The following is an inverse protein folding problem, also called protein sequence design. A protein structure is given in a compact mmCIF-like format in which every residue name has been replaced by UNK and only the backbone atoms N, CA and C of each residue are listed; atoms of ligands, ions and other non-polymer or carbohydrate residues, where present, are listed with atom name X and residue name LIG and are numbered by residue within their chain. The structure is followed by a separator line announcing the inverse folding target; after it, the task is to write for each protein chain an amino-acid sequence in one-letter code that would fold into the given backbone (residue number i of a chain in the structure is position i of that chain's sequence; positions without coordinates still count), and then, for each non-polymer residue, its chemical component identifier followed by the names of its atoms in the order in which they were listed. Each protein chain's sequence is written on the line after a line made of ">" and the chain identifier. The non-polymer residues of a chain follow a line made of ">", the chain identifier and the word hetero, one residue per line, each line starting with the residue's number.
data_IF_648100189993
#
_entry.id   IF_648100189993
#
_cell.length_a   1.000
_cell.length_b   1.000
_cell.length_c   1.000
_cell.angle_alpha   90.00
_cell.angle_beta   90.00
_cell.angle_gamma   90.00
#
_symmetry.space_group_name_H-M   'P 1'
#
loop_
_entity.id
_entity.type
_entity.pdbx_description
1 polymer ?
#
# COMPACT_ATOMS: atom_id res chain seq x y z
N UNK A 1 30.38 -19.91 -5.48
CA UNK A 1 30.21 -18.49 -6.31
C UNK A 1 29.20 -17.76 -5.08
N UNK A 2 29.58 -17.33 -4.03
CA UNK A 2 28.68 -16.11 -2.99
C UNK A 2 28.40 -14.90 -3.91
N UNK A 3 26.77 -15.04 -4.09
CA UNK A 3 26.45 -13.60 -5.05
C UNK A 3 26.32 -12.49 -4.02
N UNK A 4 27.15 -11.42 -4.50
CA UNK A 4 27.59 -10.33 -3.63
C UNK A 4 26.38 -9.89 -4.51
N UNK A 5 25.34 -9.15 -3.85
CA UNK A 5 23.96 -8.31 -4.21
C UNK A 5 24.62 -6.84 -4.42
N UNK A 6 24.77 -6.31 -5.52
CA UNK A 6 25.17 -4.81 -5.68
C UNK A 6 24.18 -4.06 -5.22
N UNK A 7 23.37 -4.36 -4.38
CA UNK A 7 21.97 -3.53 -4.10
C UNK A 7 22.27 -2.95 -2.64
N UNK A 8 23.33 -3.37 -2.00
CA UNK A 8 23.26 -3.21 -0.56
C UNK A 8 24.94 -2.38 -0.20
N UNK A 9 24.05 -1.11 -0.68
CA UNK A 9 24.99 0.35 -0.46
C UNK A 9 24.44 0.53 0.88
N UNK A 10 26.07 0.50 1.85
CA UNK A 10 25.82 0.72 3.42
C UNK A 10 26.03 2.21 3.74
N UNK A 11 24.80 2.72 3.18
CA UNK A 11 25.09 4.14 4.02
C UNK A 11 24.43 4.41 4.66
N UNK A 12 24.24 4.22 6.21
CA UNK A 12 24.25 5.27 7.66
C UNK A 12 22.91 4.48 8.19
N UNK A 13 22.10 4.18 7.40
CA UNK A 13 20.64 3.85 7.63
C UNK A 13 20.34 2.74 7.69
N UNK A 14 21.20 2.17 9.26
CA UNK A 14 20.45 0.67 9.88
C UNK A 14 19.23 0.65 10.35
N UNK A 15 18.47 -0.48 10.09
CA UNK A 15 17.18 -0.87 10.43
C UNK A 15 16.39 -0.07 11.37
N UNK A 16 18.17 -0.90 12.54
CA UNK A 16 17.82 -0.61 14.20
C UNK A 16 17.73 1.09 14.31
N UNK A 17 17.79 2.06 13.43
CA UNK A 17 18.10 3.77 13.76
C UNK A 17 16.91 3.75 13.36
N UNK A 18 15.87 3.41 11.97
CA UNK A 18 14.94 4.08 11.68
C UNK A 18 13.58 3.44 12.67
N UNK A 19 13.91 2.24 13.40
CA UNK A 19 13.07 1.64 14.09
C UNK A 19 12.93 2.68 15.50
N UNK A 20 14.36 3.17 16.10
CA UNK A 20 14.95 3.89 17.45
C UNK A 20 14.11 5.52 16.83
N UNK A 21 14.46 5.90 15.35
CA UNK A 21 13.98 7.05 15.36
C UNK A 21 12.11 7.45 15.46
N UNK A 22 11.79 6.16 14.72
CA UNK A 22 10.14 5.54 14.77
C UNK A 22 9.54 6.08 16.36
N UNK A 23 10.06 5.13 17.32
CA UNK A 23 9.89 5.00 18.83
C UNK A 23 10.05 6.62 19.67
N UNK A 24 11.46 7.44 18.98
CA UNK A 24 11.37 8.22 19.94
C UNK A 24 10.30 9.46 19.55
N UNK A 25 9.85 9.69 17.93
CA UNK A 25 9.16 10.36 17.22
C UNK A 25 7.28 9.70 17.46
N UNK A 26 7.17 8.65 17.99
CA UNK A 26 6.17 7.84 18.67
C UNK A 26 4.68 8.41 17.43
N UNK A 27 4.82 8.10 15.89
CA UNK A 27 4.45 9.04 14.95
C UNK A 27 2.75 8.86 15.15
N UNK A 28 2.34 9.47 15.05
CA UNK A 28 0.13 9.10 14.63
C UNK A 28 0.43 8.90 13.39
N UNK A 29 -0.58 7.40 13.16
CA UNK A 29 -0.58 7.16 11.97
C UNK A 29 -2.74 6.71 12.04
N UNK A 30 -3.05 7.17 11.07
CA UNK A 30 -4.42 7.16 10.85
C UNK A 30 -4.29 5.52 9.80
N UNK A 31 -5.42 4.89 10.62
CA UNK A 31 -5.38 3.28 9.79
C UNK A 31 -6.97 3.51 9.09
N UNK A 32 -7.12 3.68 8.48
CA UNK A 32 -8.62 3.19 7.34
C UNK A 32 -8.48 1.56 6.76
N UNK A 33 -8.74 0.60 7.53
CA UNK A 33 -8.32 -0.06 7.71
C UNK A 33 -9.53 -1.41 7.39
N UNK A 34 -9.47 -3.14 7.22
CA UNK A 34 -10.32 -3.81 7.01
C UNK A 34 -10.74 -4.16 8.66
N UNK A 35 -11.93 -4.71 8.85
CA UNK A 35 -12.39 -5.80 10.13
C UNK A 35 -11.11 -6.91 10.71
N UNK A 36 -10.74 -7.37 9.90
CA UNK A 36 -10.16 -8.42 9.90
C UNK A 36 -8.63 -8.07 10.66
N UNK A 37 -8.13 -7.56 10.08
CA UNK A 37 -6.82 -6.85 10.60
C UNK A 37 -6.48 -5.67 11.22
N UNK A 38 -7.81 -5.28 11.50
CA UNK A 38 -7.59 -3.64 12.14
C UNK A 38 -7.10 -3.88 13.58
N UNK A 39 -7.55 -4.84 14.64
CA UNK A 39 -6.51 -5.08 16.08
C UNK A 39 -5.25 -5.69 15.84
N UNK A 40 -4.92 -6.34 14.99
CA UNK A 40 -3.39 -6.50 14.66
C UNK A 40 -2.65 -5.65 14.16
N UNK A 41 -3.30 -5.12 13.07
CA UNK A 41 -2.46 -3.71 12.72
C UNK A 41 -2.01 -2.69 13.97
N UNK A 42 -3.50 -2.53 14.63
CA UNK A 42 -3.27 -1.48 15.97
C UNK A 42 -2.39 -1.99 16.84
N UNK A 43 -2.20 -2.80 16.92
CA UNK A 43 -1.22 -3.68 18.44
C UNK A 43 0.30 -3.58 17.77
N UNK A 44 0.11 -4.03 16.29
CA UNK A 44 1.62 -4.18 15.14
C UNK A 44 2.32 -2.82 15.22
N UNK A 45 1.62 -1.75 14.98
CA UNK A 45 1.57 -0.63 15.33
C UNK A 45 2.46 0.61 16.65
N UNK A 46 1.74 -0.52 17.68
CA UNK A 46 1.93 -0.11 19.30
C UNK A 46 3.00 -1.06 19.71
N UNK A 47 3.57 -1.97 19.04
CA UNK A 47 4.91 -2.42 19.29
C UNK A 47 6.01 -2.04 18.80
N UNK A 48 5.43 -1.45 17.37
CA UNK A 48 6.54 -0.70 17.44
C UNK A 48 6.92 0.48 17.42
N UNK A 49 6.48 1.59 18.51
CA UNK A 49 6.27 2.88 19.02
C UNK A 49 5.44 3.82 18.45
N UNK A 50 4.75 3.60 17.31
CA UNK A 50 3.66 4.32 16.29
C UNK A 50 2.46 4.30 17.44
N UNK A 51 1.68 5.38 17.12
CA UNK A 51 0.33 5.27 17.86
C UNK A 51 -0.61 5.47 16.52
N UNK A 52 -1.41 4.14 16.82
CA UNK A 52 -2.42 4.67 15.71
C UNK A 52 -3.37 4.68 16.09
N UNK A 53 -4.14 5.49 15.25
CA UNK A 53 -5.71 5.83 15.19
C UNK A 53 -7.10 5.22 14.09
N UNK A 54 -7.53 4.25 14.34
CA UNK A 54 -8.63 3.38 13.27
C UNK A 54 -9.55 4.27 13.38
N UNK A 55 -9.49 5.25 12.08
CA UNK A 55 -10.82 6.23 11.63
C UNK A 55 -12.17 5.17 11.03
N UNK A 56 -13.31 5.85 11.02
CA UNK A 56 -14.26 5.31 10.46
C UNK A 56 -15.36 6.74 9.75
N UNK A 57 -15.08 7.84 10.81
CA UNK A 57 -15.55 8.91 10.76
C UNK A 57 -14.46 10.16 9.79
N UNK A 58 -15.74 10.49 8.26
CA UNK A 58 -15.09 11.63 7.93
C UNK A 58 -14.98 13.25 8.97
N UNK A 59 -15.90 13.20 9.40
CA UNK A 59 -15.82 14.62 10.44
C UNK A 59 -14.67 14.28 11.53
N UNK A 60 -14.42 13.52 12.04
CA UNK A 60 -13.04 12.78 13.11
C UNK A 60 -11.91 13.13 12.03
N UNK A 61 -11.72 12.72 11.16
CA UNK A 61 -10.70 12.42 9.65
C UNK A 61 -10.26 14.17 9.72
N UNK A 62 -10.97 15.01 9.16
CA UNK A 62 -10.72 16.62 9.30
C UNK A 62 -9.54 17.08 10.19
N UNK A 63 -10.11 17.02 11.95
CA UNK A 63 -9.41 17.19 12.68
C UNK A 63 -7.89 16.36 13.05
N UNK A 64 -7.76 15.29 12.85
CA UNK A 64 -6.72 14.65 13.05
C UNK A 64 -5.61 14.44 12.08
N UNK A 65 -5.88 14.40 10.84
CA UNK A 65 -5.65 14.50 9.52
C UNK A 65 -4.45 15.27 9.56
N UNK A 66 -4.55 16.69 10.28
CA UNK A 66 -3.32 17.97 9.94
C UNK A 66 -2.18 17.16 11.05
N UNK A 67 -2.43 15.90 11.66
CA UNK A 67 -1.21 15.74 13.00
C UNK A 67 -0.96 14.76 12.63
N UNK A 68 -1.20 13.57 11.59
CA UNK A 68 -0.65 12.33 11.00
C UNK A 68 0.51 12.39 10.53
N UNK A 69 1.44 11.72 10.84
CA UNK A 69 2.66 11.33 10.34
C UNK A 69 2.60 10.12 8.84
N UNK A 70 1.45 9.40 8.99
CA UNK A 70 0.98 9.16 7.91
C UNK A 70 -0.47 8.17 7.87
N UNK A 71 -0.73 7.92 6.33
CA UNK A 71 -2.31 7.74 6.75
C UNK A 71 -2.25 6.06 5.86
N UNK A 72 -2.56 5.04 6.60
CA UNK A 72 -2.57 4.14 5.71
C UNK A 72 -3.98 3.69 5.12
N UNK A 73 -4.23 2.91 4.11
CA UNK A 73 -5.44 3.01 3.17
C UNK A 73 -5.43 1.10 3.07
N UNK A 74 -6.24 0.42 3.51
CA UNK A 74 -6.28 -0.89 2.97
C UNK A 74 -7.86 -1.18 2.99
N UNK A 75 -8.13 -2.06 1.74
CA UNK A 75 -9.35 -1.95 1.02
C UNK A 75 -9.87 -3.26 1.81
N UNK A 76 -9.57 -4.12 2.23
CA UNK A 76 -9.98 -5.32 2.36
C UNK A 76 -11.67 -5.73 2.77
N UNK A 77 -12.20 -5.09 3.25
CA UNK A 77 -14.28 -5.53 3.72
C UNK A 77 -14.28 -3.74 2.64
N UNK A 78 -14.07 -4.42 1.57
CA UNK A 78 -14.82 -2.77 0.92
C UNK A 78 -16.29 -2.46 0.83
N UNK A 79 -16.95 -1.44 0.82
CA UNK A 79 -18.44 -0.91 0.91
C UNK A 79 -18.15 0.43 -0.27
N UNK A 80 -19.61 0.78 -0.70
CA UNK A 80 -19.77 1.85 -1.39
C UNK A 80 -19.39 3.31 -0.15
N UNK A 81 -19.56 3.13 0.65
CA UNK A 81 -19.58 3.90 1.83
C UNK A 81 -17.96 4.42 1.67
N UNK A 82 -17.47 3.44 2.50
CA UNK A 82 -15.64 3.26 2.79
C UNK A 82 -14.97 3.83 1.21
N UNK A 83 -16.06 3.50 0.01
CA UNK A 83 -14.66 4.16 -1.59
C UNK A 83 -15.66 5.59 -1.47
N UNK A 84 -16.15 6.41 -0.75
CA UNK A 84 -16.30 7.72 -0.81
C UNK A 84 -15.17 8.45 0.59
N UNK A 85 -15.13 7.50 1.68
CA UNK A 85 -14.86 7.86 2.76
C UNK A 85 -12.91 7.94 2.14
N UNK A 86 -12.68 7.04 1.46
CA UNK A 86 -11.16 7.02 1.13
C UNK A 86 -10.51 8.30 0.39
N UNK A 87 -11.47 8.60 -0.58
CA UNK A 87 -11.21 9.60 -1.63
C UNK A 87 -11.41 10.77 -0.84
N UNK A 88 -12.10 11.00 0.19
CA UNK A 88 -12.32 12.23 1.05
C UNK A 88 -10.49 12.08 2.11
N UNK A 89 -10.33 11.03 2.92
CA UNK A 89 -9.40 10.59 2.99
C UNK A 89 -7.79 10.86 2.41
N UNK A 90 -7.68 10.69 1.18
CA UNK A 90 -6.82 11.25 0.33
C UNK A 90 -6.93 12.66 -0.01
N UNK A 91 -7.89 13.03 -0.33
CA UNK A 91 -7.74 14.88 -0.38
C UNK A 91 -7.01 14.92 0.38
N UNK A 92 -7.95 15.33 1.99
CA UNK A 92 -7.65 15.85 2.84
C UNK A 92 -5.79 15.30 3.34
N UNK A 93 -5.36 14.25 3.24
CA UNK A 93 -3.71 13.72 3.45
C UNK A 93 -2.96 14.58 2.33
N UNK A 94 -3.28 14.58 1.12
CA UNK A 94 -2.65 15.29 0.03
C UNK A 94 -2.64 17.06 0.56
N UNK A 95 -3.68 17.67 0.80
CA UNK A 95 -3.71 18.77 1.45
C UNK A 95 -2.90 19.18 2.66
N UNK A 96 -2.43 17.96 3.23
CA UNK A 96 -1.50 18.41 4.25
C UNK A 96 -0.52 17.62 4.44
N UNK A 97 -0.08 17.06 3.20
CA UNK A 97 1.18 16.27 2.71
C UNK A 97 1.32 15.84 3.50
N UNK A 98 0.42 14.99 4.44
CA UNK A 98 0.58 13.38 4.64
C UNK A 98 1.14 12.30 3.98
N UNK A 99 1.62 11.51 4.04
CA UNK A 99 1.65 10.60 3.25
C UNK A 99 1.03 9.32 3.44
N UNK A 100 0.74 8.79 1.95
CA UNK A 100 -0.28 7.83 2.14
C UNK A 100 0.26 6.36 1.78
N UNK A 101 0.00 5.26 2.62
CA UNK A 101 0.58 4.12 1.98
C UNK A 101 -0.85 3.32 1.58
N UNK A 102 -1.27 2.93 0.28
CA UNK A 102 -2.25 2.09 -0.35
C UNK A 102 -1.81 0.24 -0.17
N UNK A 103 -3.07 -0.30 0.65
CA UNK A 103 -2.95 -1.73 0.74
C UNK A 103 -4.12 -1.98 -0.54
N UNK A 104 -3.67 -2.52 -1.63
CA UNK A 104 -5.19 -2.81 -2.21
C UNK A 104 -5.73 -4.42 -2.47
N UNK A 105 -5.96 -4.66 -0.49
CA UNK A 105 -5.92 -6.50 -0.42
C UNK A 105 -7.35 -6.72 -1.31
N UNK A 106 -7.29 -7.89 -1.89
CA UNK A 106 -8.19 -8.96 -2.97
C UNK A 106 -7.91 -8.51 -4.40
N UNK A 107 -7.66 -6.72 -4.79
CA UNK A 107 -8.06 -6.32 -5.98
C UNK A 107 -7.64 -7.05 -7.32
N UNK A 108 -6.99 -8.51 -7.20
CA UNK A 108 -6.80 -9.39 -8.37
C UNK A 108 -8.39 -10.17 -8.27
N UNK A 109 -8.84 -10.54 -6.92
CA UNK A 109 -9.84 -11.09 -7.26
C UNK A 109 -11.31 -10.54 -7.60
N UNK A 110 -11.67 -9.21 -8.26
CA UNK A 110 -12.71 -8.98 -8.42
C UNK A 110 -12.46 -7.22 -9.52
N UNK A 111 -13.43 -7.48 -10.53
CA UNK A 111 -13.24 -6.08 -11.26
C UNK A 111 -13.68 -5.08 -10.24
N UNK A 112 -14.27 -4.76 -9.46
CA UNK A 112 -15.02 -3.73 -8.57
C UNK A 112 -13.97 -3.63 -8.41
N UNK A 113 -13.43 -4.28 -7.24
CA UNK A 113 -12.19 -4.00 -6.07
C UNK A 113 -10.88 -3.00 -7.30
N UNK A 114 -10.72 -3.90 -8.25
CA UNK A 114 -9.51 -3.32 -9.32
C UNK A 114 -10.18 -2.11 -9.39
N UNK A 115 -11.03 -1.74 -9.79
CA UNK A 115 -11.60 -0.13 -10.69
C UNK A 115 -11.26 0.97 -9.26
N UNK A 116 -11.21 0.40 -8.02
CA UNK A 116 -11.38 1.10 -6.85
C UNK A 116 -9.84 1.56 -7.11
N UNK A 117 -9.37 0.69 -6.82
CA UNK A 117 -7.70 1.00 -6.42
C UNK A 117 -7.26 1.44 -7.72
N UNK A 118 -7.56 1.09 -8.87
CA UNK A 118 -7.13 2.08 -10.01
C UNK A 118 -7.47 3.82 -10.16
N UNK A 119 -9.11 4.05 -9.39
CA UNK A 119 -9.55 5.26 -9.73
C UNK A 119 -8.73 6.16 -8.37
N UNK A 120 -7.94 5.17 -7.23
CA UNK A 120 -7.32 6.13 -6.02
C UNK A 120 -5.82 6.50 -6.47
N UNK A 121 -5.19 5.39 -7.36
CA UNK A 121 -4.06 5.64 -7.94
C UNK A 121 -4.03 6.80 -8.98
N UNK A 122 -4.95 6.92 -9.62
CA UNK A 122 -5.11 8.01 -10.45
C UNK A 122 -5.09 9.74 -9.54
N UNK A 123 -4.97 9.53 -8.10
CA UNK A 123 -5.11 10.68 -7.52
C UNK A 123 -4.01 11.30 -7.72
N UNK A 124 -2.64 10.52 -8.03
CA UNK A 124 -1.36 11.02 -7.56
C UNK A 124 -1.28 11.44 -6.16
N UNK A 125 -1.69 10.77 -5.52
CA UNK A 125 -1.38 11.03 -4.16
C UNK A 125 -0.64 9.81 -3.23
N UNK A 126 -0.98 9.16 -3.68
CA UNK A 126 -0.23 7.50 -3.17
C UNK A 126 1.15 7.51 -2.60
N UNK A 127 1.66 7.70 -1.69
CA UNK A 127 3.07 7.60 -1.54
C UNK A 127 3.82 6.12 -1.66
N UNK A 128 3.19 5.33 -1.19
CA UNK A 128 3.61 3.98 -1.36
C UNK A 128 2.47 2.72 -1.52
N UNK A 129 2.51 2.27 -2.79
CA UNK A 129 1.83 1.23 -2.98
C UNK A 129 2.51 -0.06 -2.47
N UNK A 130 2.05 -0.90 -1.69
CA UNK A 130 1.81 -2.41 -1.09
C UNK A 130 0.96 -3.44 -0.69
N UNK A 131 1.15 -4.48 -1.70
CA UNK A 131 0.72 -5.34 -2.03
C UNK A 131 1.15 -7.21 -2.02
N UNK A 132 0.11 -8.49 -2.34
CA UNK A 132 0.90 -9.50 -2.39
C UNK A 132 1.69 -9.16 -4.24
N UNK A 133 2.28 -10.24 -4.73
CA UNK A 133 2.24 -9.96 -6.02
C UNK A 133 1.02 -10.25 -7.06
N UNK A 134 -0.03 -11.31 -7.06
CA UNK A 134 -0.99 -11.68 -7.60
C UNK A 134 -1.62 -10.31 -7.53
N UNK A 135 -1.90 -8.84 -6.61
CA UNK A 135 -2.38 -8.02 -6.34
C UNK A 135 -1.89 -6.81 -7.66
N UNK A 136 -0.03 -6.78 -7.24
CA UNK A 136 0.61 -5.79 -7.88
C UNK A 136 0.82 -6.02 -9.37
N UNK A 137 1.05 -7.47 -9.99
CA UNK A 137 0.38 -8.05 -10.94
C UNK A 137 -0.66 -7.41 -11.45
N UNK A 138 -1.86 -7.81 -10.85
CA UNK A 138 -3.49 -7.34 -11.58
C UNK A 138 -3.79 -5.97 -11.46
N UNK A 139 -2.65 -5.04 -10.86
CA UNK A 139 -2.98 -3.62 -11.32
C UNK A 139 -2.35 -3.21 -12.35
N UNK A 140 -0.71 -3.39 -12.72
CA UNK A 140 0.38 -3.62 -13.63
C UNK A 140 -0.47 -4.15 -14.90
N UNK A 141 -1.26 -4.69 -14.93
CA UNK A 141 -1.85 -5.97 -15.99
C UNK A 141 -3.08 -5.10 -16.62
N UNK A 142 -4.18 -4.36 -15.57
CA UNK A 142 -5.01 -3.83 -15.77
C UNK A 142 -4.79 -2.32 -16.55
N UNK A 143 -3.97 -1.30 -15.94
CA UNK A 143 -2.89 -0.56 -16.48
C UNK A 143 -2.00 -0.30 -18.04
N UNK A 144 -2.20 -1.73 -18.65
CA UNK A 144 -1.00 -2.06 -19.91
C UNK A 144 -2.04 -2.83 -20.36
N UNK A 145 -3.54 -3.59 -20.26
CA UNK A 145 -4.32 -3.76 -21.07
C UNK A 145 -5.41 -2.57 -21.54
N UNK A 146 -5.04 -2.30 -23.13
CA UNK A 146 -5.79 -2.04 -23.61
C UNK A 146 -7.06 -2.85 -24.29
N UNK A 147 -8.20 -2.81 -23.21
CA UNK A 147 -9.66 -3.48 -23.23
C UNK A 147 -9.46 -5.15 -23.17
N UNK A 148 -10.33 -5.06 -22.51
CA UNK A 148 -11.03 -6.48 -21.79
C UNK A 148 -10.61 -7.19 -20.58
N UNK A 149 -10.78 -6.73 -19.46
CA UNK A 149 -10.93 -7.33 -18.37
C UNK A 149 -11.48 -8.56 -18.34
N UNK A 150 -10.96 -9.69 -18.68
CA UNK A 150 -11.32 -10.86 -18.89
C UNK A 150 -11.81 -11.35 -18.02
N UNK A 151 -12.65 -12.13 -17.72
CA UNK A 151 -13.32 -12.39 -16.07
C UNK A 151 -13.02 -13.72 -15.73
N UNK A 152 -11.73 -13.96 -16.08
CA UNK A 152 -10.62 -14.88 -15.25
C UNK A 152 -10.80 -14.90 -13.95
N UNK A 153 -11.53 -14.98 -13.04
CA UNK A 153 -10.82 -15.37 -11.56
C UNK A 153 -9.95 -16.58 -11.67
N UNK A 154 -8.84 -15.76 -11.05
CA UNK A 154 -7.82 -17.04 -10.98
C UNK A 154 -7.57 -16.82 -9.75
N UNK A 155 -7.64 -17.09 -8.50
CA UNK A 155 -6.77 -17.15 -7.63
C UNK A 155 -8.57 -17.29 -6.57
N UNK A 156 -7.84 -18.49 -5.38
CA UNK A 156 -9.01 -19.16 -4.15
C UNK A 156 -8.46 -18.21 -3.03
N UNK A 157 -9.29 -16.84 -2.56
CA UNK A 157 -8.98 -16.17 -1.62
C UNK A 157 -8.23 -15.24 -1.62
N UNK A 158 -7.67 -14.10 -0.90
CA UNK A 158 -6.89 -13.64 -0.47
C UNK A 158 -5.77 -13.38 -0.58
N UNK A 159 -4.83 -15.00 -0.58
CA UNK A 159 -4.11 -15.49 -0.71
C UNK A 159 -3.29 -15.24 -1.85
N UNK A 160 -2.26 -14.38 -2.32
CA UNK A 160 -1.56 -14.60 -3.70
C UNK A 160 -1.03 -16.01 -4.68
N UNK A 161 -1.19 -15.86 -5.23
CA UNK A 161 -0.44 -16.45 -5.93
C UNK A 161 1.24 -16.69 -6.54
N UNK A 162 2.30 -16.78 -6.11
CA UNK A 162 3.73 -16.84 -6.85
C UNK A 162 3.11 -16.04 -8.48
N UNK A 163 3.83 -15.23 -8.90
CA UNK A 163 3.90 -14.62 -10.11
C UNK A 163 5.63 -14.31 -10.42
N UNK A 164 5.57 -15.48 -12.23
CA UNK A 164 6.28 -14.87 -12.89
C UNK A 164 6.45 -13.66 -13.15
N UNK A 165 8.11 -13.53 -12.94
CA UNK A 165 8.56 -12.05 -13.45
C UNK A 165 8.28 -10.91 -12.59
N UNK A 166 8.09 -11.12 -11.25
CA UNK A 166 7.33 -10.01 -10.07
C UNK A 166 8.13 -8.82 -9.92
N UNK A 167 9.69 -9.40 -10.09
CA UNK A 167 10.80 -8.45 -9.85
C UNK A 167 10.02 -6.89 -10.64
N UNK A 168 10.35 -7.58 -12.22
CA UNK A 168 10.22 -6.37 -13.76
C UNK A 168 8.89 -5.87 -13.26
N UNK A 169 7.71 -6.71 -13.09
CA UNK A 169 6.56 -6.08 -12.97
C UNK A 169 6.67 -4.90 -11.61
N UNK A 170 7.10 -5.56 -10.55
CA UNK A 170 6.98 -4.38 -9.31
C UNK A 170 7.90 -3.12 -9.94
N UNK A 171 8.86 -3.31 -10.75
CA UNK A 171 9.81 -2.12 -11.06
C UNK A 171 9.10 -0.69 -12.41
N UNK A 172 8.38 -1.84 -13.35
CA UNK A 172 7.49 -1.00 -14.48
C UNK A 172 6.49 -0.41 -13.80
N UNK A 173 5.54 -1.15 -12.78
CA UNK A 173 4.62 -0.46 -11.90
C UNK A 173 4.95 0.72 -11.62
N UNK A 174 6.10 0.54 -10.72
CA UNK A 174 6.90 1.31 -9.81
C UNK A 174 6.95 3.09 -10.78
N UNK A 175 7.48 3.15 -11.87
CA UNK A 175 7.76 3.57 -12.90
C UNK A 175 6.56 4.15 -13.32
N UNK A 176 5.58 3.45 -13.90
CA UNK A 176 4.53 4.24 -14.42
C UNK A 176 3.59 4.70 -13.65
N UNK A 177 2.99 4.28 -12.30
CA UNK A 177 2.50 5.44 -10.93
C UNK A 177 3.00 6.07 -10.55
N UNK A 178 4.39 6.56 -11.07
CA UNK A 178 5.40 7.01 -10.36
C UNK A 178 5.60 7.30 -8.26
N UNK A 179 5.56 6.02 -8.14
CA UNK A 179 5.12 5.87 -6.61
C UNK A 179 5.39 4.41 -6.39
N UNK A 180 6.67 4.70 -5.61
CA UNK A 180 7.35 3.15 -4.98
C UNK A 180 6.54 1.90 -4.49
N UNK A 181 6.49 0.81 -5.07
CA UNK A 181 5.84 -0.60 -4.99
C UNK A 181 6.64 -1.49 -4.48
N UNK A 182 5.99 -2.28 -3.55
CA UNK A 182 5.83 -3.65 -2.54
C UNK A 182 5.23 -4.78 -3.17
N UNK A 183 6.01 -5.52 -3.47
CA UNK A 183 5.06 -7.24 -3.62
C UNK A 183 6.02 -7.45 -2.79
N UNK A 184 4.84 -8.62 -2.07
CA UNK A 184 5.36 -9.55 -1.09
C UNK A 184 4.74 -10.69 -1.71
N UNK A 185 5.79 -11.92 -1.68
CA UNK A 185 5.24 -13.31 -1.29
C UNK A 185 6.50 -14.24 -0.91
N UNK A 186 6.77 -15.11 -1.58
CA UNK A 186 8.04 -16.08 -0.86
C UNK A 186 9.27 -15.32 -1.35
N UNK A 187 9.41 -14.57 -1.83
CA UNK A 187 10.42 -13.37 -2.17
C UNK A 187 9.63 -11.95 -1.89
N UNK A 188 10.00 -11.21 -1.24
CA UNK A 188 9.71 -9.78 -1.81
C UNK A 188 10.35 -9.07 -2.53
N UNK A 189 9.90 -7.90 -3.25
CA UNK A 189 10.46 -7.22 -4.14
C UNK A 189 9.76 -5.67 -3.75
N UNK A 190 10.84 -4.79 -3.84
CA UNK A 190 10.33 -3.36 -3.57
C UNK A 190 11.51 -2.63 -4.81
N UNK A 191 10.76 -1.77 -5.26
CA UNK A 191 11.17 -0.37 -6.36
C UNK A 191 10.73 0.74 -6.43
N UNK A 192 11.44 1.53 -6.57
CA UNK A 192 11.13 2.88 -6.35
C UNK A 192 10.58 3.78 -7.60
N UNK A 193 11.08 2.41 -8.81
CA UNK A 193 11.04 2.94 -10.12
C UNK A 193 12.54 3.05 -10.40
N UNK A 194 13.21 3.21 -10.14
CA UNK A 194 14.68 3.31 -10.91
C UNK A 194 15.47 1.85 -10.42
N UNK A 195 14.99 1.45 -9.22
CA UNK A 195 15.79 0.26 -8.98
C UNK A 195 14.80 -1.12 -8.85
N UNK A 196 15.12 -2.21 -8.64
CA UNK A 196 13.83 -2.97 -7.80
C UNK A 196 15.11 -4.42 -7.28
#
# INVERSE_FOLDING_TARGET
>A
MTYENPYINSSTWTELNILETLRKGNPLIICITNDVVRTFTANGLLAIGASPVMSECSEDLKDLIAHASALLINIGTLTPDKVSYYKDAIALAKKHEVPIVLDPVGCHAGAYRLSVVLDLIKTDAISLLRGNQSEIKAIYDALNTNHKVNNSLSGKGVDGEQVEDSAIITYRLARQINCPVVATGEEDYVSDGTRV
#
